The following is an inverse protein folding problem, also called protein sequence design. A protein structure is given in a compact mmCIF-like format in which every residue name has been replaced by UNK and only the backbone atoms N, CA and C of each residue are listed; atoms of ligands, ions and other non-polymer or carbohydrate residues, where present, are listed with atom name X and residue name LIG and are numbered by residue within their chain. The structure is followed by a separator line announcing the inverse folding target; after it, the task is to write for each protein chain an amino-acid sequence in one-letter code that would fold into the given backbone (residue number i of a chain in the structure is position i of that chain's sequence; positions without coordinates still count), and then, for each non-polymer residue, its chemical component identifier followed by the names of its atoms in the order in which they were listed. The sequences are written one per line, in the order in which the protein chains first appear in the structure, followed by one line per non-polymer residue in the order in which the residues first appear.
data_IF_121464571613
#
_entry.id   IF_121464571613
#
_cell.length_a   1.000
_cell.length_b   1.000
_cell.length_c   1.000
_cell.angle_alpha   90.00
_cell.angle_beta   90.00
_cell.angle_gamma   90.00
#
_symmetry.space_group_name_H-M   'P 1'
#
loop_
_entity.id
_entity.type
_entity.pdbx_description
1 polymer ?
#
# COMPACT_ATOMS: atom_id res chain seq x y z
N UNK A 1 8.42 -3.03 6.62
CA UNK A 1 6.97 -2.92 7.80
C UNK A 1 5.31 -2.68 6.95
N UNK A 2 4.52 -2.98 7.30
CA UNK A 2 3.62 -2.55 6.88
C UNK A 2 2.26 -1.28 7.79
N UNK A 3 1.63 -0.95 7.24
CA UNK A 3 0.95 0.10 7.86
C UNK A 3 -0.83 0.36 7.09
N UNK A 4 -1.92 -0.38 8.17
CA UNK A 4 -2.64 0.22 7.93
C UNK A 4 -3.34 1.42 8.01
N UNK A 5 -3.72 1.98 7.04
CA UNK A 5 -4.34 2.95 6.93
C UNK A 5 -5.64 3.51 5.70
N UNK A 6 -6.66 4.04 7.22
CA UNK A 6 -8.09 4.18 6.60
C UNK A 6 -8.50 5.49 5.96
N UNK A 7 -7.13 6.00 6.04
CA UNK A 7 -7.47 7.69 5.18
C UNK A 7 -7.13 7.49 4.04
N UNK A 8 -6.73 6.05 3.45
CA UNK A 8 -6.64 5.76 1.96
C UNK A 8 -6.58 5.04 1.25
N UNK A 9 -7.36 5.39 0.04
CA UNK A 9 -8.28 4.55 -0.51
C UNK A 9 -7.81 3.13 -1.05
N UNK A 10 -6.48 3.33 -1.49
CA UNK A 10 -5.67 2.47 -2.23
C UNK A 10 -4.58 1.72 -1.29
N UNK A 11 -4.16 0.70 -1.78
CA UNK A 11 -2.86 -0.48 -1.42
C UNK A 11 -1.48 0.63 -2.19
N UNK A 12 -0.58 0.94 -1.21
CA UNK A 12 0.45 1.58 -1.64
C UNK A 12 1.71 0.58 -1.31
N UNK A 13 2.65 0.49 -2.11
CA UNK A 13 4.10 0.09 -2.36
C UNK A 13 5.14 0.74 -2.14
N UNK A 14 6.35 0.62 -1.12
CA UNK A 14 7.21 1.72 -1.36
C UNK A 14 8.05 1.05 -2.83
N UNK A 15 8.53 1.78 -3.95
CA UNK A 15 9.22 1.62 -5.01
C UNK A 15 10.23 0.90 -4.81
N UNK A 16 11.26 1.95 -4.06
CA UNK A 16 12.64 1.25 -3.58
C UNK A 16 12.71 0.31 -2.77
N UNK A 17 11.84 -0.15 -2.12
CA UNK A 17 11.88 -1.33 -1.62
C UNK A 17 11.13 -2.84 -2.70
N UNK A 18 9.87 -2.24 -3.02
CA UNK A 18 9.46 -3.20 -3.96
C UNK A 18 10.98 -3.67 -5.26
N UNK A 19 11.84 -2.54 -5.73
CA UNK A 19 12.80 -2.85 -6.60
C UNK A 19 14.37 -4.00 -5.74
N UNK A 20 14.51 -3.58 -4.29
CA UNK A 20 15.49 -4.33 -3.84
C UNK A 20 15.18 -5.35 -3.34
N UNK A 21 14.09 -5.84 -3.38
CA UNK A 21 13.63 -6.83 -2.95
C UNK A 21 13.10 -7.77 -4.20
N UNK A 22 13.27 -7.10 -5.83
CA UNK A 22 13.39 -8.03 -7.01
C UNK A 22 11.74 -8.21 -7.22
N UNK A 23 10.90 -7.40 -6.97
CA UNK A 23 8.66 -7.11 -7.16
C UNK A 23 9.25 -6.38 -8.94
N UNK A 24 8.24 -7.18 -9.84
CA UNK A 24 8.03 -6.27 -11.00
C UNK A 24 7.40 -5.36 -10.46
N UNK A 25 7.86 -4.00 -11.55
CA UNK A 25 7.21 -2.70 -11.20
C UNK A 25 6.76 -3.07 -12.88
N UNK A 26 5.58 -2.50 -12.76
CA UNK A 26 4.54 -2.47 -13.93
C UNK A 26 4.38 -0.86 -14.51
N UNK A 27 5.00 -0.40 -15.13
CA UNK A 27 4.36 1.21 -15.57
C UNK A 27 2.73 1.24 -15.92
N UNK A 28 2.15 2.25 -15.39
CA UNK A 28 0.87 2.25 -15.39
C UNK A 28 0.22 3.07 -16.94
N UNK A 29 -0.47 2.97 -17.59
CA UNK A 29 -1.23 3.31 -18.82
C UNK A 29 -1.23 4.75 -18.91
N UNK A 30 -2.23 5.14 -17.88
CA UNK A 30 -1.93 6.15 -17.06
C UNK A 30 -1.84 6.83 -15.44
N UNK A 31 -0.66 7.97 -15.95
CA UNK A 31 0.01 7.93 -14.28
C UNK A 31 -0.78 8.84 -13.50
N UNK A 32 -0.92 8.55 -12.38
CA UNK A 32 -1.84 9.13 -11.10
C UNK A 32 -1.35 10.21 -10.32
N UNK A 33 -1.81 11.71 -11.04
CA UNK A 33 -1.39 12.75 -9.62
C UNK A 33 -1.49 12.34 -8.16
N UNK A 34 -0.28 12.78 -7.03
CA UNK A 34 -1.06 12.86 -6.02
C UNK A 34 -0.80 14.09 -5.70
N UNK A 35 -1.77 14.39 -4.91
CA UNK A 35 -2.48 15.94 -4.18
C UNK A 35 -1.96 15.41 -2.95
N UNK A 36 -1.23 16.43 -2.16
CA UNK A 36 -1.36 16.98 -0.79
C UNK A 36 -2.66 17.32 -0.48
N UNK A 37 -2.70 17.23 0.82
CA UNK A 37 -4.00 17.97 1.81
C UNK A 37 -4.68 19.06 1.32
N UNK A 38 -3.20 20.40 0.83
CA UNK A 38 -3.55 21.76 0.83
C UNK A 38 -4.03 21.69 -1.05
N UNK A 39 -4.06 20.67 -1.71
CA UNK A 39 -4.25 20.65 -3.02
C UNK A 39 -2.73 20.83 -4.14
N UNK A 40 -2.07 20.99 -3.42
CA UNK A 40 -0.65 20.97 -4.08
C UNK A 40 -0.31 19.55 -4.78
N UNK A 41 0.88 19.71 -5.91
CA UNK A 41 0.83 18.15 -6.09
C UNK A 41 2.28 17.71 -4.95
N UNK A 42 2.06 16.25 -4.43
CA UNK A 42 3.12 16.06 -4.00
C UNK A 42 4.57 15.77 -4.01
N UNK A 43 5.27 16.03 -3.82
CA UNK A 43 6.94 16.39 -4.02
C UNK A 43 7.67 14.93 -5.01
N UNK A 44 6.57 13.89 -4.04
CA UNK A 44 7.23 12.58 -4.96
C UNK A 44 6.31 12.62 -6.41
N UNK A 45 5.75 13.17 -6.89
CA UNK A 45 5.27 13.31 -8.31
C UNK A 45 4.09 12.64 -8.45
N UNK A 46 3.94 11.99 -9.33
CA UNK A 46 2.69 11.17 -10.12
C UNK A 46 3.20 9.40 -9.52
N UNK A 47 1.98 8.87 -8.91
CA UNK A 47 2.16 7.40 -9.11
C UNK A 47 2.27 6.71 -11.20
N UNK A 48 3.31 6.45 -11.09
CA UNK A 48 3.61 6.10 -12.86
C UNK A 48 4.04 4.56 -13.10
N UNK A 49 3.85 3.57 -11.73
CA UNK A 49 3.84 2.05 -11.69
C UNK A 49 2.84 1.49 -10.48
N UNK A 50 2.59 0.25 -11.04
CA UNK A 50 2.21 -0.53 -9.99
C UNK A 50 3.21 -1.62 -10.18
N UNK A 51 2.83 -2.35 -8.88
CA UNK A 51 3.14 -3.72 -8.22
C UNK A 51 2.19 -5.06 -7.71
N UNK A 52 2.29 -6.24 -8.42
CA UNK A 52 1.46 -7.12 -8.06
C UNK A 52 2.19 -8.38 -7.37
N UNK A 53 2.04 -8.65 -5.96
CA UNK A 53 2.70 -9.65 -5.09
C UNK A 53 1.62 -10.26 -4.33
N UNK A 54 2.36 -10.89 -3.43
CA UNK A 54 1.29 -11.72 -2.60
C UNK A 54 1.17 -11.42 -1.15
N UNK A 55 0.49 -10.99 -0.59
CA UNK A 55 0.65 -10.39 0.96
C UNK A 55 0.47 -11.80 1.67
N UNK A 56 0.75 -12.09 2.85
CA UNK A 56 0.80 -13.16 3.72
C UNK A 56 0.90 -12.75 5.50
N UNK A 57 -0.55 -12.73 6.19
CA UNK A 57 -0.72 -12.52 7.30
C UNK A 57 -1.56 -13.70 8.09
N UNK A 58 -0.32 -13.77 9.21
CA UNK A 58 -1.37 -14.65 10.03
C UNK A 58 -1.74 -16.07 9.21
N UNK A 59 -1.49 -16.53 7.91
CA UNK A 59 -1.85 -17.44 7.31
C UNK A 59 -2.93 -17.59 6.32
N UNK A 60 -3.53 -16.22 6.30
CA UNK A 60 -4.31 -15.50 5.55
C UNK A 60 -2.78 -15.51 3.94
N UNK A 61 -3.15 -15.62 2.97
CA UNK A 61 -2.40 -15.36 1.50
C UNK A 61 -3.25 -14.90 0.19
N UNK A 62 -2.81 -13.35 -0.18
CA UNK A 62 -3.68 -13.28 -1.19
C UNK A 62 -3.07 -12.21 -1.86
N UNK A 63 -3.03 -12.28 -3.11
CA UNK A 63 -2.50 -11.22 -4.05
C UNK A 63 -3.07 -9.78 -3.66
N UNK A 64 -2.04 -8.69 -4.18
CA UNK A 64 -2.44 -7.62 -4.18
C UNK A 64 -1.76 -7.15 -5.22
N UNK A 65 -2.75 -5.91 -5.61
CA UNK A 65 -1.83 -5.08 -6.79
C UNK A 65 -1.76 -3.91 -6.07
N UNK A 66 -0.56 -2.89 -5.65
CA UNK A 66 -0.16 -1.69 -5.11
C UNK A 66 -0.02 -0.99 -6.29
N UNK A 67 -0.28 0.16 -5.80
CA UNK A 67 0.62 1.60 -6.51
C UNK A 67 1.50 1.66 -5.84
N UNK A 68 3.07 2.04 -6.80
CA UNK A 68 4.20 2.03 -6.49
C UNK A 68 4.44 3.32 -6.17
N UNK A 69 5.25 3.80 -5.24
CA UNK A 69 5.27 5.55 -4.76
C UNK A 69 6.47 5.52 -3.49
N UNK A 70 7.21 6.68 -3.32
CA UNK A 70 7.99 6.70 -2.15
C UNK A 70 6.83 6.82 -0.58
N UNK A 71 7.38 6.02 -0.34
CA UNK A 71 6.81 5.85 1.17
C UNK A 71 7.45 6.01 2.66
N UNK A 72 8.65 6.44 2.05
CA UNK A 72 10.19 7.05 3.48
C UNK A 72 10.18 5.65 3.56
N UNK A 73 9.84 5.26 4.81
CA UNK A 73 10.54 4.10 5.81
C UNK A 73 9.24 3.10 5.53
N UNK A 74 8.36 3.33 5.37
CA UNK A 74 7.20 2.15 5.47
C UNK A 74 7.35 1.59 4.06
N UNK A 75 7.13 0.07 3.92
CA UNK A 75 7.46 -0.97 2.96
C UNK A 75 5.64 -0.63 2.29
N UNK A 76 4.40 -0.85 2.89
CA UNK A 76 3.49 -1.44 2.37
C UNK A 76 2.09 -0.35 3.32
N UNK A 77 0.98 0.04 2.44
CA UNK A 77 0.30 0.87 3.29
C UNK A 77 -1.10 -0.27 2.61
N UNK A 78 -1.59 -0.67 3.77
CA UNK A 78 -2.65 -1.53 3.04
C UNK A 78 -4.36 -0.51 3.40
N UNK A 79 -4.84 0.19 2.42
CA UNK A 79 -5.46 0.83 2.29
C UNK A 79 -7.04 0.58 2.61
N UNK A 80 -7.96 1.47 2.54
CA UNK A 80 -9.56 1.32 2.36
C UNK A 80 -10.14 0.05 2.09
N UNK A 81 -9.69 -0.08 0.69
CA UNK A 81 -10.38 -1.30 0.01
C UNK A 81 -9.78 -2.35 0.54
N UNK A 82 -8.76 -2.54 0.91
CA UNK A 82 -8.31 -3.88 1.67
C UNK A 82 -9.21 -4.41 3.22
N UNK A 83 -8.81 -3.19 3.86
CA UNK A 83 -9.57 -2.80 5.02
C UNK A 83 -11.08 -3.18 4.80
N UNK A 84 -11.62 -2.53 4.19
CA UNK A 84 -13.26 -2.88 4.25
C UNK A 84 -13.38 -4.38 3.41
N UNK A 85 -12.43 -4.95 2.56
CA UNK A 85 -12.51 -6.44 2.06
C UNK A 85 -12.77 -7.41 2.97
N UNK A 86 -11.98 -7.22 4.03
CA UNK A 86 -11.29 -8.22 4.80
C UNK A 86 -11.79 -7.86 6.47
N UNK A 87 -12.28 -6.40 6.88
CA UNK A 87 -12.98 -6.02 7.98
C UNK A 87 -11.66 -6.57 9.20
N UNK A 88 -10.76 -6.28 9.29
CA UNK A 88 -9.69 -6.71 10.48
C UNK A 88 -10.32 -6.66 11.78
N UNK A 89 -9.95 -7.32 12.68
CA UNK A 89 -10.06 -7.12 14.59
C UNK A 89 -8.86 -6.70 14.57
N UNK A 90 -9.15 -5.65 15.30
CA UNK A 90 -7.69 -4.77 15.20
C UNK A 90 -7.51 -4.33 17.04
N UNK A 91 -6.96 -5.20 18.13
CA UNK A 91 -6.49 -4.77 19.23
C UNK A 91 -5.66 -3.80 19.18
N UNK A 92 -5.80 -2.33 19.53
CA UNK A 92 -5.20 -1.02 19.44
C UNK A 92 -4.50 -0.77 20.86
N UNK A 93 -4.61 -1.51 21.48
CA UNK A 93 -4.05 -1.92 23.75
C UNK A 93 -2.14 -2.83 23.34
N UNK A 94 -2.33 -3.87 22.58
CA UNK A 94 -1.65 -4.85 22.11
C UNK A 94 -0.70 -4.83 20.86
N UNK A 95 -1.25 -4.03 19.67
CA UNK A 95 -0.93 -3.97 18.82
C UNK A 95 -1.19 -4.98 17.61
N UNK A 96 -2.34 -5.83 18.14
CA UNK A 96 -2.97 -7.36 17.09
C UNK A 96 -3.84 -6.96 16.44
N UNK A 97 -3.76 -7.31 14.86
CA UNK A 97 -4.65 -7.31 14.14
C UNK A 97 -5.30 -9.11 13.29
N UNK A 98 -6.05 -9.16 14.02
CA UNK A 98 -6.53 -10.18 13.54
C UNK A 98 -7.55 -10.66 11.77
N UNK A 99 -6.96 -11.64 11.42
CA UNK A 99 -7.75 -11.61 9.82
C UNK A 99 -9.14 -12.86 10.32
N UNK A 100 -10.29 -12.43 10.01
CA UNK A 100 -11.59 -13.71 10.12
C UNK A 100 -11.57 -14.84 8.72
#
# INVERSE_FOLDING_TARGET
SALFDSGTTSIFINQVWAEQIGLPLIKLDVFIPVYNIDGTLNAGGCITHKCSFVVECQGHRERVTAKATQLGKINLILGWTWLFKHNPEIDWQIGVVTLS
#
